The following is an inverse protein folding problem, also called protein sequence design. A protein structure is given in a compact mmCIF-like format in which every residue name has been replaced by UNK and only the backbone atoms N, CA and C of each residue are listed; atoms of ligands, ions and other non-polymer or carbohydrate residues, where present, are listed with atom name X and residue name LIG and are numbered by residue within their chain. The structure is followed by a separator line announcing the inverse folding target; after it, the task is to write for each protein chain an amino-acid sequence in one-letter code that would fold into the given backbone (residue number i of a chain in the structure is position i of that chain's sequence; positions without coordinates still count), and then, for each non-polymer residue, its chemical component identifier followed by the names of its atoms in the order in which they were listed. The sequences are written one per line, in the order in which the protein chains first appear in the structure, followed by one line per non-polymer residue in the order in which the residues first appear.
data_IF_733483886346
#
_entry.id   IF_733483886346
#
_cell.length_a   1.000
_cell.length_b   1.000
_cell.length_c   1.000
_cell.angle_alpha   90.00
_cell.angle_beta   90.00
_cell.angle_gamma   90.00
#
_symmetry.space_group_name_H-M   'P 1'
#
loop_
_entity.id
_entity.type
_entity.pdbx_description
1 polymer ?
#
# COMPACT_ATOMS: atom_id res chain seq x y z
N UNK A 1 21.94 -5.22 7.36
CA UNK A 1 21.41 -4.36 8.18
C UNK A 1 20.03 -4.75 7.45
N UNK A 2 19.21 -5.86 8.26
CA UNK A 2 17.93 -6.39 6.85
C UNK A 2 16.90 -5.51 7.37
N UNK A 3 16.20 -4.84 5.86
CA UNK A 3 15.28 -3.61 5.85
C UNK A 3 14.29 -4.91 6.43
N UNK A 4 13.22 -3.82 7.22
CA UNK A 4 12.21 -4.77 7.72
C UNK A 4 11.01 -4.35 6.71
N UNK A 5 10.67 -5.32 5.92
CA UNK A 5 9.92 -5.40 4.88
C UNK A 5 8.55 -4.68 5.47
N UNK A 6 8.37 -3.39 4.47
CA UNK A 6 7.31 -2.93 4.91
C UNK A 6 5.82 -3.90 4.20
N UNK A 7 4.70 -3.77 4.80
CA UNK A 7 3.70 -4.69 4.34
C UNK A 7 2.19 -3.99 3.85
N UNK A 8 2.08 -3.94 2.75
CA UNK A 8 0.80 -3.56 2.35
C UNK A 8 -0.20 -3.73 3.53
N UNK A 9 -0.95 -2.32 3.91
CA UNK A 9 -2.27 -2.64 4.94
C UNK A 9 -3.46 -3.06 4.06
N UNK A 10 -4.10 -4.18 5.18
CA UNK A 10 -5.11 -4.63 4.37
C UNK A 10 -5.86 -4.41 4.26
N UNK A 11 -6.69 -4.65 3.31
CA UNK A 11 -7.91 -3.90 2.40
C UNK A 11 -9.17 -5.07 3.03
N UNK A 12 -9.82 -4.74 4.29
CA UNK A 12 -11.28 -5.20 4.29
C UNK A 12 -12.31 -5.22 3.39
N UNK A 13 -12.67 -6.22 3.40
CA UNK A 13 -14.10 -6.46 2.63
C UNK A 13 -15.09 -5.69 3.39
N UNK A 14 -15.65 -4.72 3.18
CA UNK A 14 -16.82 -4.00 3.66
C UNK A 14 -17.95 -5.22 3.29
N UNK A 15 -18.94 -5.02 4.02
CA UNK A 15 -20.13 -5.40 3.78
C UNK A 15 -20.83 -4.61 3.14
N UNK A 16 -21.79 -6.22 1.58
CA UNK A 16 -21.97 -5.31 0.70
C UNK A 16 -23.30 -4.19 0.63
N UNK A 17 -23.88 -4.18 1.96
CA UNK A 17 -25.28 -3.39 2.31
C UNK A 17 -24.99 -2.03 2.36
N UNK A 18 -23.54 -1.55 3.03
CA UNK A 18 -23.06 -0.01 3.31
C UNK A 18 -22.75 0.43 1.88
N UNK A 19 -23.53 1.09 1.63
CA UNK A 19 -23.56 1.31 -0.05
C UNK A 19 -22.51 2.29 -0.13
N UNK A 20 -21.55 1.85 -0.92
CA UNK A 20 -19.94 2.27 -1.35
C UNK A 20 -20.81 3.66 -2.02
N UNK A 21 -19.63 4.13 -1.12
CA UNK A 21 -19.59 6.09 -1.53
C UNK A 21 -19.00 6.25 -2.22
N UNK A 22 -19.60 5.96 -3.58
CA UNK A 22 -18.30 6.69 -4.53
C UNK A 22 -17.69 7.72 -4.69
N UNK A 23 -16.67 8.14 -4.21
CA UNK A 23 -15.74 9.14 -4.13
C UNK A 23 -15.90 9.54 -4.93
N UNK A 24 -16.54 10.90 -5.80
CA UNK A 24 -16.87 10.78 -7.11
C UNK A 24 -15.48 11.77 -7.60
N UNK A 25 -15.10 11.83 -6.76
CA UNK A 25 -13.48 13.06 -7.46
C UNK A 25 -12.30 12.89 -5.93
N UNK A 26 -11.80 12.67 -6.30
CA UNK A 26 -9.88 12.07 -5.78
C UNK A 26 -8.81 13.22 -6.46
N UNK A 27 -8.08 13.48 -5.82
CA UNK A 27 -6.84 13.86 -6.56
C UNK A 27 -5.99 12.84 -5.87
N UNK A 28 -4.62 13.03 -7.11
CA UNK A 28 -3.39 12.39 -6.84
C UNK A 28 -2.30 12.64 -7.20
N UNK A 29 -1.50 12.98 -6.33
CA UNK A 29 -0.06 14.05 -6.09
C UNK A 29 1.11 13.74 -5.20
N UNK A 30 1.97 14.41 -5.36
CA UNK A 30 3.43 14.08 -4.59
C UNK A 30 3.41 14.21 -3.79
N UNK A 31 3.74 13.62 -2.35
CA UNK A 31 3.59 13.74 -1.13
C UNK A 31 4.40 15.37 -0.64
N UNK A 32 3.61 16.28 0.08
CA UNK A 32 4.66 17.43 0.71
C UNK A 32 5.16 17.07 1.98
N UNK A 33 6.27 17.47 2.69
CA UNK A 33 6.50 17.63 4.35
C UNK A 33 5.12 18.03 4.98
N UNK A 34 3.91 18.77 4.63
CA UNK A 34 3.54 18.94 5.56
C UNK A 34 1.81 18.15 5.50
N UNK A 35 2.17 17.29 4.90
CA UNK A 35 1.41 15.52 4.51
C UNK A 35 2.05 14.92 5.90
N UNK A 36 2.97 14.79 6.66
CA UNK A 36 3.46 14.07 7.13
C UNK A 36 2.45 13.59 8.60
N UNK A 37 1.80 14.56 9.59
CA UNK A 37 1.33 13.97 10.66
C UNK A 37 -0.36 13.30 9.77
N UNK A 38 -0.91 13.52 8.47
CA UNK A 38 -2.32 13.35 7.96
C UNK A 38 -1.48 11.95 7.76
N UNK A 39 -0.48 11.55 7.00
CA UNK A 39 0.06 9.95 6.25
C UNK A 39 0.46 9.16 7.65
N UNK A 40 0.87 9.56 8.79
CA UNK A 40 1.23 9.18 9.78
C UNK A 40 -0.42 8.31 10.53
N UNK A 41 -1.06 9.67 10.37
CA UNK A 41 -2.39 8.77 11.28
C UNK A 41 -3.26 8.22 10.46
N UNK A 42 -2.94 8.53 9.28
CA UNK A 42 -3.56 7.52 7.93
C UNK A 42 -3.19 6.15 8.34
N UNK A 43 -1.82 5.72 8.59
CA UNK A 43 -0.97 4.60 8.30
C UNK A 43 -1.59 4.10 9.93
N UNK A 44 -1.64 4.73 10.75
CA UNK A 44 -2.21 4.26 12.17
C UNK A 44 -3.56 3.81 12.73
N UNK A 45 -4.58 4.76 11.73
CA UNK A 45 -5.48 4.58 12.29
C UNK A 45 -6.63 2.81 11.05
N UNK A 46 -5.49 3.07 9.40
CA UNK A 46 -5.89 1.82 8.59
C UNK A 46 -5.30 0.91 9.37
N UNK A 47 -4.20 0.77 9.99
CA UNK A 47 -3.85 -1.03 10.34
C UNK A 47 -4.19 -1.17 11.67
N UNK A 48 -4.73 -0.08 12.50
CA UNK A 48 -5.68 -0.82 13.74
C UNK A 48 -6.65 -1.35 13.64
N UNK A 49 -7.19 -0.75 12.06
CA UNK A 49 -8.77 -1.36 11.37
C UNK A 49 -8.59 -2.66 11.46
N UNK A 50 -7.24 -3.03 10.65
CA UNK A 50 -6.91 -4.24 9.85
C UNK A 50 -6.37 -5.29 10.72
N UNK A 51 -5.70 -4.66 11.68
CA UNK A 51 -5.31 -5.47 12.61
C UNK A 51 -5.78 -5.08 14.03
N UNK A 52 -6.81 -5.11 14.81
CA UNK A 52 -7.38 -4.46 16.39
C UNK A 52 -6.82 -5.17 17.34
N UNK A 53 -6.24 -6.58 17.33
CA UNK A 53 -5.60 -7.08 18.53
C UNK A 53 -3.97 -6.27 18.74
N UNK A 54 -3.81 -5.41 17.87
CA UNK A 54 -2.17 -5.00 18.27
C UNK A 54 -2.54 -3.42 18.51
N UNK A 55 -1.42 -2.68 18.98
CA UNK A 55 -1.59 -1.07 19.71
C UNK A 55 -0.57 -0.89 18.63
N UNK A 56 -1.75 0.01 17.49
CA UNK A 56 -0.87 0.77 16.74
C UNK A 56 -0.28 2.22 17.10
N UNK A 57 -1.06 2.77 17.74
CA UNK A 57 -1.06 4.18 18.45
C UNK A 57 0.43 3.94 19.08
N UNK A 58 1.14 2.86 19.97
CA UNK A 58 2.00 2.74 20.19
C UNK A 58 3.50 2.69 19.65
N UNK A 59 2.97 2.52 18.33
CA UNK A 59 4.05 2.36 17.47
C UNK A 59 4.32 3.93 16.20
N UNK A 60 3.54 4.46 16.74
CA UNK A 60 3.59 6.10 16.16
C UNK A 60 4.99 6.63 15.79
N UNK A 61 5.25 6.33 17.23
CA UNK A 61 7.12 7.07 17.34
C UNK A 61 8.08 6.64 16.20
N UNK A 62 7.83 5.02 16.48
CA UNK A 62 8.99 4.55 15.48
C UNK A 62 8.68 4.56 13.63
N UNK A 63 7.32 4.56 13.61
CA UNK A 63 6.88 4.51 12.43
C UNK A 63 7.06 5.80 11.77
N UNK A 64 6.99 6.86 12.47
CA UNK A 64 7.29 8.37 12.29
C UNK A 64 8.84 8.45 12.05
N UNK A 65 9.57 7.61 12.75
CA UNK A 65 11.34 7.75 12.61
C UNK A 65 11.79 7.28 11.26
N UNK A 66 11.03 5.89 11.25
CA UNK A 66 11.30 5.12 9.67
C UNK A 66 10.67 6.13 8.53
N UNK A 67 9.59 7.12 8.44
CA UNK A 67 9.13 7.65 8.14
C UNK A 67 10.13 8.39 7.17
N UNK A 68 10.33 9.65 8.37
CA UNK A 68 11.63 10.44 7.70
C UNK A 68 12.74 10.06 7.33
N UNK A 69 13.43 8.97 7.86
CA UNK A 69 14.61 8.32 7.31
C UNK A 69 15.16 7.33 7.01
N UNK A 70 13.57 6.56 6.24
CA UNK A 70 13.84 5.82 5.63
C UNK A 70 12.83 5.82 4.06
N UNK A 71 11.75 6.22 4.36
CA UNK A 71 10.62 6.29 3.66
C UNK A 71 10.65 7.75 2.72
N UNK A 72 10.62 8.73 3.56
CA UNK A 72 10.83 9.88 2.65
C UNK A 72 12.04 10.02 1.65
N UNK A 73 13.36 9.46 2.10
CA UNK A 73 14.81 10.17 1.33
C UNK A 73 14.91 8.61 0.40
N UNK A 74 13.97 7.73 0.45
CA UNK A 74 14.62 6.28 -0.89
C UNK A 74 13.22 6.22 -1.12
N UNK A 75 12.16 6.90 -1.02
CA UNK A 75 11.19 6.45 -2.27
C UNK A 75 10.17 7.86 -2.81
N UNK A 76 9.91 7.72 -3.75
CA UNK A 76 8.93 8.46 -4.04
C UNK A 76 7.84 8.14 -3.81
N UNK A 77 6.89 8.97 -2.95
CA UNK A 77 5.97 8.70 -2.31
C UNK A 77 4.40 9.68 -3.06
N UNK A 78 3.68 8.94 -3.40
CA UNK A 78 1.95 9.70 -3.83
C UNK A 78 1.25 9.65 -3.21
N UNK A 79 0.13 10.55 -2.66
CA UNK A 79 -0.79 10.81 -1.86
C UNK A 79 -2.24 10.91 -2.85
N UNK A 80 -3.44 10.71 -1.98
CA UNK A 80 -4.42 10.51 -2.61
C UNK A 80 -5.23 11.33 -1.65
N UNK A 81 -6.39 12.26 -2.26
CA UNK A 81 -6.69 13.70 -1.62
C UNK A 81 -7.53 13.54 -1.81
N UNK A 82 -9.20 13.91 -0.76
CA UNK A 82 -10.28 14.32 -1.04
C UNK A 82 -10.87 15.51 -0.05
N UNK A 83 -11.12 16.56 -0.21
CA UNK A 83 -11.84 17.63 0.76
C UNK A 83 -10.56 18.34 1.08
N UNK A 84 -9.63 18.09 1.10
CA UNK A 84 -8.19 18.49 1.83
C UNK A 84 -7.98 17.38 3.08
N UNK A 85 -8.41 15.99 2.63
CA UNK A 85 -8.10 15.27 3.63
C UNK A 85 -7.29 14.22 3.03
N UNK A 86 -6.22 13.52 3.38
CA UNK A 86 -5.69 12.34 2.71
C UNK A 86 -6.41 10.96 2.94
N UNK A 87 -6.84 10.03 1.84
CA UNK A 87 -7.43 8.70 1.93
C UNK A 87 -6.23 8.08 1.64
N UNK A 88 -4.99 8.40 0.87
CA UNK A 88 -4.57 7.49 0.38
C UNK A 88 -3.17 7.80 0.53
N UNK A 89 -2.15 6.96 0.35
CA UNK A 89 -0.73 7.19 0.08
C UNK A 89 -0.13 5.40 -0.40
N UNK A 90 0.67 5.67 -1.25
CA UNK A 90 1.84 5.00 -2.02
C UNK A 90 3.16 5.16 -1.64
N UNK A 91 3.89 4.28 -1.28
CA UNK A 91 5.57 4.38 -1.11
C UNK A 91 6.54 3.43 -2.14
N UNK A 92 7.14 3.89 -3.18
CA UNK A 92 8.26 3.64 -4.03
C UNK A 92 9.28 3.90 -4.39
N UNK A 93 10.18 2.63 -4.24
CA UNK A 93 11.53 2.84 -4.55
C UNK A 93 12.09 2.91 -5.66
N UNK A 94 13.29 4.00 -5.87
CA UNK A 94 13.74 3.47 -7.61
C UNK A 94 14.37 2.21 -7.76
N UNK A 95 14.61 1.02 -6.86
CA UNK A 95 14.76 -0.23 -7.45
C UNK A 95 13.20 -0.77 -7.39
N UNK A 96 12.08 -0.29 -7.35
CA UNK A 96 11.15 -0.34 -8.04
C UNK A 96 10.62 -1.60 -6.87
N UNK A 97 10.52 -1.42 -5.27
CA UNK A 97 10.42 -2.20 -4.20
C UNK A 97 9.04 -1.31 -3.82
N UNK A 98 7.67 -1.39 -3.83
CA UNK A 98 6.61 -1.56 -3.24
C UNK A 98 6.65 -1.38 -1.50
N UNK A 99 7.11 -0.43 -0.89
CA UNK A 99 6.96 -0.86 1.00
C UNK A 99 6.12 -0.65 0.75
N UNK A 100 4.95 0.62 0.93
CA UNK A 100 3.53 0.85 1.06
C UNK A 100 2.41 1.34 0.27
N UNK A 101 1.39 0.76 0.41
CA UNK A 101 0.32 0.94 -0.09
C UNK A 101 -0.67 1.29 0.68
N UNK A 102 -1.32 2.30 1.63
CA UNK A 102 -2.45 2.43 2.71
C UNK A 102 -3.33 3.04 2.15
N UNK A 103 -5.05 2.95 2.42
CA UNK A 103 -6.18 3.44 1.95
C UNK A 103 -6.97 3.71 3.19
N UNK A 104 -7.47 4.63 3.44
CA UNK A 104 -8.65 5.05 4.52
C UNK A 104 -9.38 3.74 4.38
N UNK A 105 -10.14 3.30 5.80
CA UNK A 105 -11.02 2.48 6.18
C UNK A 105 -12.43 2.53 5.13
N UNK A 106 -12.78 3.91 5.32
CA UNK A 106 -13.89 4.67 4.91
C UNK A 106 -13.83 4.61 3.70
N UNK A 107 -12.81 4.43 2.54
CA UNK A 107 -13.10 4.05 1.46
C UNK A 107 -12.30 3.10 0.41
N UNK A 108 -12.27 2.23 0.92
CA UNK A 108 -11.88 0.53 0.76
C UNK A 108 -13.11 0.31 -0.12
N UNK A 109 -12.69 -0.32 -0.99
CA UNK A 109 -13.28 -1.06 -2.32
C UNK A 109 -13.92 -0.08 -3.62
N UNK A 110 -13.04 1.06 -3.46
CA UNK A 110 -13.27 2.28 -4.38
C UNK A 110 -11.90 2.51 -5.11
N UNK A 111 -11.61 3.15 -5.88
CA UNK A 111 -10.94 3.23 -7.20
C UNK A 111 -9.76 3.72 -6.72
N UNK A 112 -9.28 4.17 -5.41
CA UNK A 112 -7.86 5.41 -4.77
C UNK A 112 -6.64 4.05 -4.88
N UNK A 113 -6.94 2.69 -4.48
CA UNK A 113 -6.15 1.97 -4.33
C UNK A 113 -4.98 1.73 -5.70
N UNK A 114 -6.02 1.55 -6.49
CA UNK A 114 -5.99 1.46 -8.06
C UNK A 114 -5.15 2.53 -8.89
N UNK A 115 -5.95 3.93 -8.49
CA UNK A 115 -5.40 5.38 -8.99
C UNK A 115 -3.32 5.07 -8.25
N UNK A 116 -3.58 5.25 -7.26
CA UNK A 116 -2.22 4.77 -6.26
C UNK A 116 -1.29 3.71 -7.06
N UNK A 117 -1.59 2.26 -7.60
CA UNK A 117 -1.02 1.14 -7.64
C UNK A 117 -0.82 1.58 -9.02
N UNK A 118 -1.39 2.87 -9.85
CA UNK A 118 -1.12 2.88 -11.14
C UNK A 118 0.31 3.94 -11.12
N UNK A 119 0.18 5.02 -10.41
CA UNK A 119 1.21 5.80 -10.53
C UNK A 119 2.39 5.50 -9.80
N UNK A 120 2.27 4.14 -8.88
CA UNK A 120 3.69 3.54 -9.03
C UNK A 120 4.23 2.89 -10.14
N UNK A 121 3.32 1.89 -10.85
CA UNK A 121 3.79 1.46 -11.86
C UNK A 121 4.24 2.79 -13.30
N UNK A 122 3.96 3.92 -13.08
CA UNK A 122 4.38 4.96 -13.58
C UNK A 122 6.25 5.57 -13.32
N UNK A 123 5.97 5.55 -12.00
CA UNK A 123 7.20 5.57 -11.19
C UNK A 123 8.86 4.38 -11.25
N UNK A 124 8.22 3.37 -11.25
CA UNK A 124 8.29 2.14 -11.50
C UNK A 124 7.95 1.57 -12.95
N UNK A 125 8.44 1.71 -13.96
CA UNK A 125 7.49 1.36 -15.49
C UNK A 125 8.27 -0.08 -15.82
N UNK A 126 9.63 -0.59 -14.65
CA UNK A 126 10.36 -1.78 -15.77
C UNK A 126 9.63 -3.36 -14.71
N UNK A 127 9.33 -2.52 -13.51
CA UNK A 127 8.48 -3.73 -12.66
C UNK A 127 8.48 -3.56 -11.10
N UNK A 128 7.55 -4.18 -10.17
CA UNK A 128 7.18 -4.05 -9.09
C UNK A 128 7.62 -4.87 -8.51
N UNK A 129 8.24 -4.95 -7.09
CA UNK A 129 8.24 -6.06 -6.30
C UNK A 129 7.53 -5.29 -4.55
N UNK A 130 7.03 -6.16 -3.87
CA UNK A 130 6.37 -6.38 -2.57
C UNK A 130 6.02 -7.44 -2.46
N UNK A 131 5.94 -7.58 -0.38
CA UNK A 131 5.69 -8.10 -0.05
C UNK A 131 4.51 -7.89 1.00
N UNK A 132 3.68 -9.36 1.01
CA UNK A 132 2.46 -9.07 1.48
C UNK A 132 2.26 -10.23 2.71
N UNK A 133 1.52 -10.13 3.63
CA UNK A 133 0.98 -11.31 4.38
C UNK A 133 0.09 -12.42 3.90
N UNK A 134 0.78 -13.57 3.89
CA UNK A 134 -0.11 -14.27 3.07
C UNK A 134 -1.56 -15.06 3.58
N UNK A 135 -2.31 -14.63 4.54
CA UNK A 135 -3.46 -13.98 5.03
C UNK A 135 -4.42 -13.58 4.46
N UNK A 136 -3.72 -12.27 3.86
CA UNK A 136 -4.38 -11.17 3.33
C UNK A 136 -4.39 -11.46 1.94
N UNK A 137 -5.64 -12.19 1.62
CA UNK A 137 -6.39 -12.89 0.77
C UNK A 137 -6.55 -11.54 0.19
N UNK A 138 -7.37 -10.56 0.60
CA UNK A 138 -8.03 -9.64 -0.30
C UNK A 138 -6.69 -8.92 -0.98
N UNK A 139 -5.54 -8.74 -0.12
CA UNK A 139 -4.46 -7.61 -1.19
C UNK A 139 -3.89 -8.56 -2.12
N UNK A 140 -3.55 -9.59 -1.67
CA UNK A 140 -3.32 -10.38 -2.65
C UNK A 140 -4.13 -10.90 -4.27
N UNK A 141 -5.26 -10.83 -3.91
CA UNK A 141 -6.22 -10.36 -5.08
C UNK A 141 -6.60 -8.91 -5.66
N UNK A 142 -6.12 -8.31 -5.08
CA UNK A 142 -5.99 -6.78 -5.77
C UNK A 142 -5.18 -7.02 -6.51
N UNK A 143 -3.87 -7.46 -6.16
CA UNK A 143 -2.23 -7.57 -6.85
C UNK A 143 -2.65 -8.17 -8.14
N UNK A 144 -3.44 -9.40 -8.08
CA UNK A 144 -3.49 -10.36 -8.87
C UNK A 144 -4.37 -9.98 -10.44
N UNK A 145 -5.48 -8.93 -9.64
CA UNK A 145 -6.48 -8.20 -10.29
C UNK A 145 -5.48 -7.48 -11.09
N UNK A 146 -4.28 -6.36 -10.90
CA UNK A 146 -3.34 -5.58 -11.73
C UNK A 146 -2.31 -6.11 -11.81
N UNK A 147 -1.84 -7.29 -12.34
CA UNK A 147 -1.29 -7.94 -12.99
C UNK A 147 0.21 -8.40 -12.39
N UNK A 148 0.01 -8.45 -11.10
CA UNK A 148 1.21 -9.22 -10.33
C UNK A 148 0.97 -10.64 -10.05
N UNK A 149 2.13 -11.19 -10.07
CA UNK A 149 2.29 -12.72 -9.56
C UNK A 149 2.68 -13.11 -8.07
N UNK A 150 2.98 -13.91 -7.93
CA UNK A 150 3.89 -14.72 -6.71
C UNK A 150 4.94 -15.29 -7.08
N UNK A 151 5.83 -13.97 -7.03
CA UNK A 151 7.50 -14.15 -7.36
C UNK A 151 8.37 -15.57 -6.22
N UNK A 152 7.82 -15.81 -4.84
CA UNK A 152 8.17 -16.40 -4.19
C UNK A 152 7.93 -16.52 -2.27
N UNK A 153 7.67 -17.02 -1.72
CA UNK A 153 7.62 -16.65 -0.48
C UNK A 153 8.55 -16.58 0.39
N UNK A 154 8.62 -15.91 1.99
CA UNK A 154 9.51 -15.82 2.72
C UNK A 154 8.40 -15.88 3.94
N UNK A 155 9.36 -15.01 5.71
CA UNK A 155 9.32 -15.37 6.54
C UNK A 155 9.49 -13.39 6.82
N UNK A 156 8.65 -12.33 7.15
CA UNK A 156 8.41 -11.33 7.90
C UNK A 156 9.72 -11.78 8.81
N UNK A 157 10.71 -10.67 8.86
CA UNK A 157 11.98 -10.55 9.90
C UNK A 157 11.21 -10.35 11.25
N UNK A 158 9.96 -9.52 11.56
CA UNK A 158 10.02 -8.84 12.47
C UNK A 158 8.73 -9.39 13.35
N UNK A 159 8.05 -10.20 12.33
CA UNK A 159 6.73 -10.78 13.09
C UNK A 159 6.66 -12.27 13.25
N UNK A 160 8.21 -13.08 12.41
CA UNK A 160 8.03 -14.15 12.04
C UNK A 160 6.58 -14.48 11.29
N UNK A 161 5.58 -13.79 10.58
CA UNK A 161 4.47 -14.37 9.70
C UNK A 161 4.92 -14.56 8.66
N UNK A 162 4.12 -15.48 7.68
CA UNK A 162 4.74 -15.80 6.26
C UNK A 162 4.26 -14.90 5.92
N UNK A 163 5.17 -14.73 4.98
CA UNK A 163 4.84 -13.56 3.99
C UNK A 163 4.82 -14.03 2.29
N UNK A 164 4.00 -13.22 1.22
CA UNK A 164 4.25 -13.58 -0.10
C UNK A 164 5.27 -12.23 -0.82
N UNK A 165 6.52 -12.84 -1.39
CA UNK A 165 6.69 -11.63 -2.86
C UNK A 165 6.07 -11.49 -3.72
N UNK A 166 5.48 -10.34 -4.13
CA UNK A 166 4.30 -10.66 -5.28
C UNK A 166 4.96 -9.76 -6.25
N UNK A 167 5.42 -9.79 -7.59
CA UNK A 167 6.24 -9.10 -8.79
C UNK A 167 5.20 -8.46 -10.10
N UNK A 168 5.29 -7.29 -10.33
CA UNK A 168 4.81 -7.34 -11.56
C UNK A 168 5.99 -6.88 -12.42
N UNK A 169 5.47 -7.06 -13.89
CA UNK A 169 6.33 -7.15 -14.55
C UNK A 169 5.99 -6.41 -16.30
N UNK A 170 5.86 -5.40 -16.41
CA UNK A 170 5.25 -4.65 -18.02
C UNK A 170 6.22 -6.17 -18.94
N UNK A 171 4.85 -6.28 -19.70
CA UNK A 171 5.13 -7.57 -21.19
C UNK A 171 5.41 -9.38 -20.12
N UNK A 172 4.33 -9.38 -18.88
CA UNK A 172 4.66 -10.54 -18.49
C UNK A 172 3.56 -11.38 -19.04
N UNK A 173 3.46 -12.58 -19.72
CA UNK A 173 2.62 -13.65 -20.09
C UNK A 173 1.76 -13.11 -20.12
N UNK A 174 1.57 -12.30 -18.61
CA UNK A 174 -0.39 -12.55 -18.02
C UNK A 174 -0.66 -11.34 -18.44
N UNK A 175 -0.09 -10.21 -19.06
CA UNK A 175 -0.87 -9.70 -19.64
C UNK A 175 -1.33 -9.92 -21.64
N UNK A 176 -0.61 -10.55 -21.75
CA UNK A 176 -1.22 -11.27 -22.97
C UNK A 176 -2.23 -11.90 -22.71
N UNK A 177 -3.04 -12.38 -21.79
CA UNK A 177 -4.11 -13.50 -21.84
C UNK A 177 -5.19 -12.79 -21.92
N UNK A 178 -5.58 -11.39 -22.08
CA UNK A 178 -6.95 -10.26 -22.27
C UNK A 178 -6.60 -9.31 -24.08
N UNK A 179 -6.57 -10.04 -24.82
CA UNK A 179 -5.74 -9.86 -26.14
C UNK A 179 -7.13 -10.94 -26.84
#
# INVERSE_FOLDING_TARGET
MKRGGGLAAPMESGDPALGVRMLKHFTVRFYQKDDEDAAIDLWRRTWQVAYPAFDFSARVAWWRERWRRELVPLSAITVAETDGKLIGFVTIEETGYLDQIVVAPEVWGSTVAAALLDEAKMIAPHGIDLHVNKDNVRAIRFYEKHGFFVGGEDVNPSSQSPILMMCWRPNSPADAAYW
#
